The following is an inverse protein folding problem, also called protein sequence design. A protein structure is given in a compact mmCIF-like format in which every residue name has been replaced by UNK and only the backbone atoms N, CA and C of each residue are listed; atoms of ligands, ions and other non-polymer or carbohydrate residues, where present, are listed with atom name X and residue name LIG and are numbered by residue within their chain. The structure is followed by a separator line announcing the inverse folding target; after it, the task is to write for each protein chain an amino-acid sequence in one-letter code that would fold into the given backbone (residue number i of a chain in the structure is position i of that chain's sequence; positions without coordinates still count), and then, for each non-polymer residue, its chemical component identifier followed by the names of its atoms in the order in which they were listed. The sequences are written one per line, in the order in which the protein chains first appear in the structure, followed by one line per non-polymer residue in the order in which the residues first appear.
data_IF_917558321559
#
_entry.id   IF_917558321559
#
_cell.length_a   1.000
_cell.length_b   1.000
_cell.length_c   1.000
_cell.angle_alpha   90.00
_cell.angle_beta   90.00
_cell.angle_gamma   90.00
#
_symmetry.space_group_name_H-M   'P 1'
#
loop_
_entity.id
_entity.type
_entity.pdbx_description
1 polymer ?
#
# COMPACT_ATOMS: atom_id res chain seq x y z
N UNK A 1 -21.33 12.12 5.24
CA UNK A 1 -21.78 11.20 5.55
C UNK A 1 -20.28 10.59 5.73
N UNK A 2 -20.03 10.93 7.39
CA UNK A 2 -18.72 9.56 8.11
C UNK A 2 -19.22 8.44 8.13
N UNK A 3 -18.81 7.48 7.76
CA UNK A 3 -18.80 6.15 8.17
C UNK A 3 -18.37 5.99 9.06
N UNK A 4 -18.24 5.93 10.49
CA UNK A 4 -17.55 5.26 10.94
C UNK A 4 -17.71 4.14 11.48
N UNK A 5 -17.07 3.06 11.13
CA UNK A 5 -17.41 1.44 11.91
C UNK A 5 -16.81 2.10 13.03
N UNK A 6 -18.14 1.84 13.92
CA UNK A 6 -17.43 2.37 15.48
C UNK A 6 -17.32 0.67 15.84
N UNK A 7 -16.38 0.72 16.77
CA UNK A 7 -15.66 -0.09 17.81
C UNK A 7 -17.14 -0.71 18.20
N UNK A 8 -17.06 -2.18 17.72
CA UNK A 8 -18.27 -3.03 18.01
C UNK A 8 -18.74 -2.35 19.56
N UNK A 9 -20.06 -2.54 20.06
CA UNK A 9 -20.18 -2.11 21.19
C UNK A 9 -19.99 -3.51 22.07
N UNK A 10 -20.21 -3.23 23.41
CA UNK A 10 -20.19 -4.57 24.55
C UNK A 10 -21.56 -5.56 24.03
N UNK A 11 -21.34 -6.60 22.93
CA UNK A 11 -22.14 -7.72 23.22
C UNK A 11 -22.34 -7.93 21.81
N UNK A 12 -21.51 -7.27 20.87
CA UNK A 12 -21.79 -7.76 19.00
C UNK A 12 -21.29 -9.08 18.85
N UNK A 13 -21.90 -9.40 17.98
CA UNK A 13 -21.04 -10.94 17.88
C UNK A 13 -21.25 -10.41 16.06
N UNK A 14 -19.72 -11.22 15.79
CA UNK A 14 -18.95 -11.24 14.32
C UNK A 14 -19.74 -12.21 13.92
N UNK A 15 -20.41 -11.89 12.90
CA UNK A 15 -21.18 -13.02 11.45
C UNK A 15 -20.63 -13.35 10.56
N UNK A 16 -19.79 -12.95 10.36
CA UNK A 16 -18.61 -12.91 9.00
C UNK A 16 -17.35 -12.59 9.13
N UNK A 17 -16.66 -13.81 9.19
CA UNK A 17 -15.13 -13.33 9.14
C UNK A 17 -14.87 -11.60 8.65
N UNK A 18 -13.87 -11.29 9.84
CA UNK A 18 -13.58 -9.70 9.64
C UNK A 18 -12.39 -9.20 9.71
N UNK A 19 -11.24 -9.17 9.39
CA UNK A 19 -9.90 -8.74 9.99
C UNK A 19 -10.05 -7.06 10.33
N UNK A 20 -9.95 -7.30 11.76
CA UNK A 20 -9.69 -6.19 11.63
C UNK A 20 -8.19 -5.60 11.42
N UNK A 21 -8.39 -4.80 10.54
CA UNK A 21 -7.17 -4.06 9.91
C UNK A 21 -7.13 -2.82 10.77
N UNK A 22 -6.16 -2.77 12.37
CA UNK A 22 -5.75 -1.99 13.03
C UNK A 22 -4.71 -2.21 13.54
N UNK A 23 -3.30 -2.98 13.47
CA UNK A 23 -2.12 -2.69 14.19
C UNK A 23 -1.59 -1.40 13.59
N UNK A 24 -1.07 -1.03 14.66
CA UNK A 24 -0.07 -0.07 14.10
C UNK A 24 0.88 -0.07 12.96
N UNK A 25 0.70 1.25 11.99
CA UNK A 25 1.53 1.10 10.74
C UNK A 25 2.53 0.78 11.21
N UNK A 26 3.41 -0.31 10.42
CA UNK A 26 4.76 -0.92 10.58
C UNK A 26 5.22 -0.38 9.48
N UNK A 27 6.43 0.76 9.27
CA UNK A 27 6.86 1.38 7.85
C UNK A 27 7.60 0.21 7.31
N UNK A 28 7.40 -0.14 6.49
CA UNK A 28 8.42 -1.45 5.49
C UNK A 28 9.91 -0.92 4.69
N UNK A 29 9.74 0.63 4.61
CA UNK A 29 11.00 1.29 4.00
C UNK A 29 10.63 1.86 2.66
N UNK A 30 11.66 2.36 2.45
CA UNK A 30 11.88 3.18 1.36
C UNK A 30 11.87 2.03 -0.34
N UNK A 31 11.28 1.85 -1.18
CA UNK A 31 11.49 1.15 -2.21
C UNK A 31 12.28 2.11 -3.34
N UNK A 32 13.30 1.00 -3.58
CA UNK A 32 14.55 1.56 -4.91
C UNK A 32 13.90 1.71 -5.85
N UNK A 33 14.41 3.17 -6.84
CA UNK A 33 13.10 3.35 -7.28
C UNK A 33 14.64 3.19 -8.86
N UNK A 34 13.99 3.09 -10.16
CA UNK A 34 14.64 3.70 -11.52
C UNK A 34 14.59 2.22 -12.40
N UNK A 35 14.28 1.39 -12.17
CA UNK A 35 14.48 0.09 -13.05
C UNK A 35 13.42 0.68 -14.45
N UNK A 36 14.27 -0.04 -15.62
CA UNK A 36 13.70 0.16 -16.08
C UNK A 36 12.57 -0.52 -17.24
N UNK A 37 11.64 -0.20 -17.55
CA UNK A 37 9.82 0.11 -17.76
C UNK A 37 9.55 0.67 -19.23
N UNK A 38 10.09 -0.32 -20.44
CA UNK A 38 10.20 0.51 -21.67
C UNK A 38 8.72 0.29 -22.08
N UNK A 39 7.30 -0.38 -21.45
CA UNK A 39 6.15 -0.17 -21.62
C UNK A 39 5.26 0.89 -21.23
N UNK A 40 6.14 2.10 -19.86
CA UNK A 40 5.54 2.79 -19.04
C UNK A 40 6.13 4.06 -20.25
N UNK A 41 7.56 3.94 -20.82
CA UNK A 41 8.17 5.08 -21.50
C UNK A 41 7.55 5.03 -23.03
N UNK A 42 7.23 3.80 -23.73
CA UNK A 42 6.08 3.77 -24.85
C UNK A 42 4.63 4.38 -24.83
N UNK A 43 4.45 4.90 -23.47
CA UNK A 43 2.85 5.27 -23.66
C UNK A 43 3.01 6.50 -22.86
N UNK A 44 3.93 6.67 -22.28
CA UNK A 44 3.91 8.34 -21.27
C UNK A 44 5.50 9.17 -22.17
N UNK A 45 6.30 8.27 -22.51
CA UNK A 45 7.62 9.37 -22.79
C UNK A 45 8.77 8.68 -22.57
N UNK A 46 10.04 8.66 -23.30
CA UNK A 46 11.27 8.60 -22.63
C UNK A 46 11.76 9.01 -21.13
N UNK A 47 11.35 9.92 -20.73
CA UNK A 47 11.35 10.41 -19.48
C UNK A 47 10.66 9.31 -18.21
N UNK A 48 9.54 8.77 -18.85
CA UNK A 48 9.05 7.13 -17.67
C UNK A 48 9.87 6.34 -17.91
N UNK A 49 11.18 6.01 -18.46
CA UNK A 49 11.61 4.94 -18.89
C UNK A 49 12.19 4.04 -17.34
N UNK A 50 13.00 5.02 -16.96
CA UNK A 50 13.27 4.64 -15.30
C UNK A 50 11.99 5.17 -13.32
N UNK A 51 10.94 4.75 -14.26
CA UNK A 51 9.70 4.98 -13.35
C UNK A 51 9.24 3.45 -12.86
N UNK A 52 10.06 2.67 -12.78
CA UNK A 52 9.95 1.07 -11.85
C UNK A 52 10.15 1.88 -10.39
N UNK A 53 9.39 0.81 -9.18
CA UNK A 53 9.65 1.06 -8.05
C UNK A 53 9.85 -0.40 -7.26
N UNK A 54 10.88 -0.87 -6.41
CA UNK A 54 10.41 -2.08 -5.69
C UNK A 54 11.08 -2.08 -4.45
N UNK A 55 10.45 -2.82 -3.36
CA UNK A 55 10.26 -3.05 -1.85
C UNK A 55 11.07 -4.60 -1.31
N UNK A 56 11.40 -4.76 -1.44
CA UNK A 56 11.49 -6.39 -0.30
C UNK A 56 11.11 -6.27 1.31
N UNK A 57 9.81 -6.28 1.43
CA UNK A 57 9.87 -6.21 2.83
C UNK A 57 10.34 -7.71 3.76
N UNK A 58 11.30 -7.72 4.10
CA UNK A 58 12.03 -9.15 5.03
C UNK A 58 10.96 -9.15 6.51
N UNK A 59 10.81 -10.23 7.02
CA UNK A 59 10.81 -10.79 8.42
C UNK A 59 8.90 -10.33 9.06
N UNK A 60 8.37 -10.13 7.59
CA UNK A 60 6.49 -10.25 8.10
C UNK A 60 6.42 -11.42 8.86
N UNK A 61 5.93 -11.38 9.98
CA UNK A 61 5.27 -12.38 10.51
C UNK A 61 3.89 -12.93 10.02
N UNK A 62 3.36 -14.00 10.02
CA UNK A 62 2.35 -14.65 9.12
C UNK A 62 0.74 -13.78 9.42
N UNK A 63 0.49 -13.38 8.64
CA UNK A 63 -0.81 -12.62 8.74
C UNK A 63 -1.78 -11.85 7.36
N UNK A 64 -2.70 -11.72 7.84
CA UNK A 64 -3.01 -10.50 6.67
C UNK A 64 -2.85 -9.08 6.87
N UNK A 65 -1.94 -8.52 5.80
CA UNK A 65 -1.76 -6.97 5.80
C UNK A 65 -2.07 -6.52 4.45
N UNK A 66 -2.65 -5.17 4.80
CA UNK A 66 -2.94 -4.04 3.92
C UNK A 66 -1.79 -3.24 3.84
N UNK A 67 -1.01 -3.91 2.30
CA UNK A 67 0.13 -2.52 2.06
C UNK A 67 -0.40 -1.81 1.52
N UNK A 68 0.56 -0.43 1.94
CA UNK A 68 0.13 0.61 1.37
C UNK A 68 1.37 1.68 0.89
N UNK A 69 1.37 2.04 -0.41
CA UNK A 69 1.96 2.60 -1.11
C UNK A 69 1.76 4.31 -1.47
N UNK A 70 2.46 5.19 -0.65
CA UNK A 70 2.49 6.51 -0.82
C UNK A 70 3.29 6.90 -2.08
N UNK A 71 3.10 7.11 -3.60
CA UNK A 71 4.13 7.49 -4.54
C UNK A 71 4.03 9.15 -4.30
N UNK A 72 5.33 9.17 -5.02
CA UNK A 72 6.12 11.37 -4.31
C UNK A 72 5.59 11.38 -6.28
N UNK A 73 4.95 12.47 -6.23
CA UNK A 73 4.29 13.34 -7.44
C UNK A 73 5.18 14.51 -7.44
N UNK A 74 5.93 14.00 -8.63
CA UNK A 74 7.28 14.50 -9.09
C UNK A 74 6.91 16.06 -9.32
N UNK A 75 5.80 16.42 -9.81
CA UNK A 75 5.27 17.78 -10.15
C UNK A 75 5.08 19.03 -9.45
N UNK A 76 4.64 18.12 -7.82
CA UNK A 76 4.45 19.13 -6.57
C UNK A 76 5.26 18.76 -5.85
N UNK A 77 6.34 17.66 -5.68
CA UNK A 77 6.72 17.29 -4.75
C UNK A 77 6.49 16.80 -3.26
N UNK A 78 4.99 15.96 -3.35
CA UNK A 78 4.33 15.50 -2.35
C UNK A 78 3.88 14.01 -2.40
N UNK A 79 3.52 13.66 -2.00
CA UNK A 79 2.84 12.40 -1.51
C UNK A 79 1.69 11.99 -1.92
N UNK A 80 1.54 11.59 -2.71
CA UNK A 80 -0.56 11.81 -3.07
C UNK A 80 -0.66 10.71 -4.05
N UNK A 81 -2.19 9.85 -3.72
CA UNK A 81 -2.32 9.01 -4.51
C UNK A 81 -2.00 8.16 -4.18
N UNK A 82 -1.95 7.06 -2.49
CA UNK A 82 -2.22 6.61 -1.81
C UNK A 82 -3.15 5.34 -2.70
N UNK A 83 -1.58 3.85 -3.05
CA UNK A 83 -2.65 3.01 -3.18
C UNK A 83 -2.26 1.66 -2.21
N UNK A 84 -3.37 0.44 -1.65
CA UNK A 84 -3.40 -0.27 -0.54
C UNK A 84 -3.66 -1.19 -1.77
N UNK A 85 -2.92 -2.66 -1.24
CA UNK A 85 -3.52 -3.78 -1.89
C UNK A 85 -3.29 -4.68 -0.30
N UNK A 86 -4.22 -6.07 -0.68
CA UNK A 86 -4.39 -7.09 0.83
C UNK A 86 -2.88 -8.01 -0.25
N UNK A 87 -2.50 -8.32 1.24
CA UNK A 87 -1.70 -9.35 1.39
C UNK A 87 -1.67 -10.35 2.16
N UNK A 88 -1.67 -11.69 1.91
CA UNK A 88 -1.37 -12.88 2.86
C UNK A 88 -0.19 -13.42 2.82
N UNK A 89 0.32 -13.36 4.07
CA UNK A 89 1.78 -13.88 4.26
C UNK A 89 1.57 -15.48 5.13
N UNK A 90 1.78 -16.01 4.52
CA UNK A 90 1.29 -17.77 4.87
C UNK A 90 2.41 -18.32 5.99
#
# INVERSE_FOLDING_TARGET
MRMAIDMPSSGAIVQQPFTVAGGDPTFLGVADSGDSRPDVAETYGGQFERSSFSLIANALQRGTYNVVVYPHRASTGTFEGAQSVRVVVP
#
